data_IF_706018633496
#
_entry.id   IF_706018633496
#
_cell.length_a   1.000
_cell.length_b   1.000
_cell.length_c   1.000
_cell.angle_alpha   90.00
_cell.angle_beta   90.00
_cell.angle_gamma   90.00
#
_symmetry.space_group_name_H-M   'P 1'
#
loop_
_entity.id
_entity.type
_entity.pdbx_description
1 polymer ?
#
# COMPACT_ATOMS: atom_id res chain seq x y z
N UNK A 1 2.51 10.83 24.00
CA UNK A 1 3.60 10.59 23.06
C UNK A 1 4.01 11.42 22.15
N UNK A 2 4.96 11.63 21.68
CA UNK A 2 5.78 12.56 20.58
C UNK A 2 4.37 12.58 19.72
N UNK A 3 4.08 13.75 19.17
CA UNK A 3 3.31 14.52 18.24
C UNK A 3 4.16 13.76 16.69
N UNK A 4 3.13 13.17 16.27
CA UNK A 4 3.86 12.23 14.77
C UNK A 4 4.28 13.67 13.76
N UNK A 5 4.04 14.54 13.70
CA UNK A 5 4.91 15.29 12.76
C UNK A 5 6.49 15.52 13.72
N UNK A 6 6.51 15.69 14.81
CA UNK A 6 8.07 15.90 15.89
C UNK A 6 8.59 14.31 15.20
N UNK A 7 8.16 13.63 15.23
CA UNK A 7 8.63 12.44 14.92
C UNK A 7 8.98 12.68 13.14
N UNK A 8 8.37 12.98 12.13
CA UNK A 8 8.84 13.22 10.72
C UNK A 8 9.91 14.23 10.71
N UNK A 9 9.33 15.26 11.67
CA UNK A 9 10.53 16.55 11.26
C UNK A 9 12.06 16.04 11.39
N UNK A 10 12.13 14.81 12.62
CA UNK A 10 13.19 14.46 13.53
C UNK A 10 13.63 13.99 12.27
N UNK A 11 13.12 13.06 11.38
CA UNK A 11 13.44 12.06 10.65
C UNK A 11 13.79 13.10 9.02
N UNK A 12 13.20 13.73 8.76
CA UNK A 12 13.78 14.77 7.93
C UNK A 12 15.01 15.41 8.07
N UNK A 13 15.03 15.60 9.20
CA UNK A 13 16.81 16.24 9.56
C UNK A 13 17.87 15.27 9.71
N UNK A 14 17.85 13.95 9.75
CA UNK A 14 18.39 12.90 10.06
C UNK A 14 18.69 12.34 8.39
N UNK A 15 17.53 12.65 7.84
CA UNK A 15 18.05 12.50 6.37
C UNK A 15 18.53 13.42 5.51
N UNK A 16 18.35 14.66 5.70
CA UNK A 16 19.23 15.64 5.13
C UNK A 16 20.72 15.83 6.12
N UNK A 17 20.72 15.17 7.14
CA UNK A 17 22.48 14.54 7.39
C UNK A 17 23.29 13.60 6.61
N UNK A 18 22.18 12.51 6.60
CA UNK A 18 22.80 11.27 6.26
C UNK A 18 23.42 12.15 4.08
N UNK A 19 22.55 13.09 3.97
CA UNK A 19 23.24 13.69 2.38
C UNK A 19 24.59 14.38 2.56
N UNK A 20 25.08 14.77 3.87
CA UNK A 20 26.03 15.38 3.79
C UNK A 20 27.34 13.78 4.46
N UNK A 21 26.80 12.83 4.38
CA UNK A 21 27.64 11.96 5.45
C UNK A 21 28.32 10.35 4.05
N UNK A 22 27.09 10.62 3.24
CA UNK A 22 27.22 9.59 2.47
C UNK A 22 27.29 10.29 1.01
N UNK A 23 28.32 9.22 0.18
CA UNK A 23 28.58 10.15 -1.27
C UNK A 23 27.60 9.76 -2.61
N UNK A 24 27.30 10.75 -3.28
CA UNK A 24 26.69 10.49 -3.88
C UNK A 24 27.06 9.59 -5.46
N UNK A 25 25.58 8.96 -6.27
CA UNK A 25 25.81 8.19 -7.41
C UNK A 25 24.70 8.30 -8.05
N UNK A 26 24.74 8.41 -9.62
CA UNK A 26 23.62 8.49 -10.52
C UNK A 26 22.87 7.22 -10.84
N UNK A 27 21.88 7.00 -11.17
CA UNK A 27 21.14 6.21 -11.92
C UNK A 27 19.67 6.35 -11.96
N UNK A 28 19.59 6.42 -13.47
CA UNK A 28 18.26 6.60 -14.57
C UNK A 28 16.98 5.77 -13.66
N UNK A 29 15.66 6.40 -13.48
CA UNK A 29 14.62 5.60 -12.94
C UNK A 29 13.42 5.95 -13.83
N UNK A 30 12.27 4.47 -13.71
CA UNK A 30 11.33 5.39 -14.37
C UNK A 30 10.40 5.11 -12.86
N UNK A 31 10.03 7.11 -12.95
CA UNK A 31 8.95 6.56 -12.06
C UNK A 31 7.37 6.42 -12.36
N UNK A 32 6.84 5.13 -11.20
CA UNK A 32 4.94 5.53 -11.34
C UNK A 32 4.74 5.44 -9.92
N UNK A 33 4.85 5.82 -9.40
CA UNK A 33 4.14 6.13 -8.06
C UNK A 33 2.70 5.30 -7.77
N UNK A 34 2.95 4.25 -7.31
CA UNK A 34 1.50 3.36 -6.83
C UNK A 34 1.58 2.77 -5.85
N UNK A 35 1.19 3.25 -4.57
CA UNK A 35 1.01 2.62 -3.26
C UNK A 35 0.01 2.66 -2.73
N UNK A 36 -0.06 1.82 -1.42
CA UNK A 36 -1.39 1.48 -0.28
C UNK A 36 -1.88 2.31 0.21
N UNK A 37 -1.51 3.68 -0.02
CA UNK A 37 -2.28 4.91 0.53
C UNK A 37 -3.68 5.13 -0.37
N UNK A 38 -4.17 4.68 -1.05
CA UNK A 38 -5.14 4.99 -1.75
C UNK A 38 -6.58 4.14 -0.62
N UNK A 39 -6.02 2.88 0.09
CA UNK A 39 -7.06 2.59 0.90
C UNK A 39 -7.39 2.94 2.26
N UNK A 40 -6.35 3.80 2.27
CA UNK A 40 -6.58 4.71 4.18
C UNK A 40 -7.88 5.09 4.01
N UNK A 41 -8.16 5.93 3.43
CA UNK A 41 -9.41 6.96 3.18
C UNK A 41 -10.75 6.22 2.90
N UNK A 42 -10.83 4.67 3.07
CA UNK A 42 -11.85 3.47 3.65
C UNK A 42 -11.87 3.53 4.94
N UNK A 43 -10.81 3.67 6.00
CA UNK A 43 -10.24 3.21 7.38
C UNK A 43 -11.60 3.47 8.17
N UNK A 44 -12.52 4.35 7.98
CA UNK A 44 -13.35 5.21 9.05
C UNK A 44 -14.44 4.09 8.51
N UNK A 45 -14.87 3.83 7.40
CA UNK A 45 -16.25 2.36 6.63
C UNK A 45 -15.53 1.54 7.63
N UNK A 46 -14.72 0.84 7.58
CA UNK A 46 -14.13 -0.39 7.90
C UNK A 46 -14.26 -0.12 9.83
N UNK A 47 -13.91 0.14 9.93
CA UNK A 47 -13.98 1.03 11.65
C UNK A 47 -15.65 1.21 11.98
N UNK A 48 -16.23 1.95 11.21
CA UNK A 48 -17.87 1.09 11.96
C UNK A 48 -17.98 0.41 11.36
N UNK A 49 -18.01 -0.60 10.72
CA UNK A 49 -18.50 -2.04 10.22
C UNK A 49 -18.58 -2.84 10.92
N UNK A 50 -17.01 -2.70 12.32
CA UNK A 50 -16.20 -3.45 12.68
C UNK A 50 -17.20 -3.20 14.38
N UNK A 51 -17.51 -1.98 14.49
CA UNK A 51 -18.05 -1.75 15.85
C UNK A 51 -19.46 -1.69 15.34
N UNK A 52 -20.09 -1.96 14.81
CA UNK A 52 -21.70 -2.93 14.24
C UNK A 52 -21.67 -4.17 14.44
N UNK A 53 -20.48 -4.93 14.53
CA UNK A 53 -20.59 -6.06 14.77
C UNK A 53 -19.77 -6.35 16.19
N UNK A 54 -19.98 -5.63 16.72
CA UNK A 54 -19.51 -5.71 18.35
C UNK A 54 -17.94 -5.81 18.49
N UNK A 55 -17.41 -5.68 17.41
CA UNK A 55 -15.46 -5.54 17.74
C UNK A 55 -15.17 -4.48 17.75
N UNK A 56 -14.08 -3.95 17.92
CA UNK A 56 -13.21 -3.38 18.20
C UNK A 56 -12.50 -2.40 16.61
N UNK A 57 -11.91 -1.15 16.85
CA UNK A 57 -11.14 -0.27 15.37
C UNK A 57 -10.53 -0.91 14.87
N UNK A 58 -9.43 -1.89 16.19
CA UNK A 58 -8.23 -2.29 15.41
C UNK A 58 -8.58 -3.43 14.64
N UNK A 59 -9.68 -4.22 14.80
CA UNK A 59 -10.45 -5.28 13.65
C UNK A 59 -10.48 -4.36 12.38
N UNK A 60 -11.36 -3.25 12.37
CA UNK A 60 -11.32 -2.57 11.01
C UNK A 60 -10.31 -2.21 10.47
N UNK A 61 -9.20 -1.31 10.84
CA UNK A 61 -8.02 -0.83 10.66
C UNK A 61 -7.26 -2.40 10.52
N UNK A 62 -7.31 -3.23 11.08
CA UNK A 62 -6.41 -4.55 10.74
C UNK A 62 -6.98 -5.02 9.39
N UNK A 63 -8.05 -5.52 8.84
CA UNK A 63 -8.84 -5.61 7.86
C UNK A 63 -8.18 -4.65 6.53
N UNK A 64 -7.93 -3.75 6.69
CA UNK A 64 -7.57 -2.96 5.78
C UNK A 64 -5.83 -2.68 5.44
N UNK A 65 -5.65 -2.89 6.80
CA UNK A 65 -3.84 -2.69 6.02
C UNK A 65 -3.53 -4.07 5.62
N UNK A 66 -3.73 -5.26 6.33
CA UNK A 66 -3.33 -6.55 6.37
C UNK A 66 -3.60 -6.76 5.28
N UNK A 67 -5.19 -6.51 4.73
CA UNK A 67 -5.67 -7.15 3.45
C UNK A 67 -5.06 -6.78 2.39
N UNK A 68 -4.77 -5.15 2.11
CA UNK A 68 -4.14 -4.17 1.28
C UNK A 68 -2.40 -4.70 1.46
N UNK A 69 -1.97 -5.00 2.36
CA UNK A 69 -0.42 -5.31 2.54
C UNK A 69 -0.16 -7.02 1.75
N UNK A 70 -0.89 -7.81 2.37
CA UNK A 70 -0.97 -9.03 1.73
C UNK A 70 -1.31 -8.95 0.12
N UNK A 71 -2.06 -8.64 -0.60
CA UNK A 71 -2.35 -8.31 -1.60
C UNK A 71 -0.79 -7.43 -2.51
N UNK A 72 -0.24 -6.71 -2.29
CA UNK A 72 0.59 -5.92 -2.28
C UNK A 72 1.97 -6.82 -2.25
N UNK A 73 2.10 -7.34 -1.50
CA UNK A 73 3.15 -8.08 -1.15
C UNK A 73 3.65 -9.58 -1.95
N UNK A 74 2.41 -10.01 -2.56
CA UNK A 74 2.10 -11.36 -2.86
C UNK A 74 2.53 -11.14 -4.68
N UNK A 75 2.48 -9.36 -4.97
CA UNK A 75 2.66 -9.09 -6.58
C UNK A 75 2.19 -10.17 -7.21
N UNK A 76 0.77 -10.62 -6.95
CA UNK A 76 0.30 -11.19 -8.27
C UNK A 76 -0.71 -10.44 -9.51
N UNK A 77 -1.07 -9.13 -8.70
CA UNK A 77 -1.28 -8.50 -10.25
C UNK A 77 -1.23 -7.35 -10.03
N UNK A 78 -0.46 -6.61 -9.46
CA UNK A 78 0.37 -5.59 -9.14
C UNK A 78 1.34 -5.40 -10.15
N UNK A 79 0.20 -4.09 -11.31
CA UNK A 79 1.30 -3.86 -12.80
C UNK A 79 2.36 -2.92 -12.20
N UNK A 80 1.85 -1.73 -11.22
CA UNK A 80 3.06 -0.66 -10.94
C UNK A 80 4.39 -1.23 -10.66
N UNK A 81 4.58 -2.44 -9.66
CA UNK A 81 5.64 -3.10 -8.92
C UNK A 81 5.83 -4.57 -10.23
N UNK A 82 5.33 -5.11 -10.28
CA UNK A 82 5.42 -6.49 -10.62
C UNK A 82 5.57 -6.48 -12.27
N UNK A 83 5.17 -5.99 -12.80
CA UNK A 83 5.17 -5.57 -14.41
C UNK A 83 6.29 -5.04 -14.55
N UNK A 84 6.70 -3.37 -13.61
CA UNK A 84 7.59 -2.96 -14.15
C UNK A 84 8.90 -3.47 -13.95
N UNK A 85 8.93 -4.13 -12.90
CA UNK A 85 10.01 -4.94 -12.18
C UNK A 85 11.22 -6.33 -13.65
N UNK A 86 9.57 -6.99 -13.60
CA UNK A 86 9.73 -7.79 -14.90
C UNK A 86 10.03 -6.85 -16.47
N UNK A 87 9.49 -5.71 -16.80
CA UNK A 87 9.92 -5.25 -18.09
C UNK A 87 11.52 -5.21 -17.83
N UNK A 88 12.10 -4.77 -16.73
CA UNK A 88 13.42 -4.18 -16.56
C UNK A 88 13.95 -5.69 -16.67
N UNK A 89 13.44 -6.64 -15.95
CA UNK A 89 14.64 -8.02 -16.18
C UNK A 89 14.14 -8.42 -17.73
N UNK A 90 13.53 -8.28 -18.30
CA UNK A 90 13.23 -8.90 -19.92
C UNK A 90 12.81 -10.00 -19.90
N UNK A 91 11.63 -10.04 -18.41
CA UNK A 91 10.86 -11.50 -18.26
C UNK A 91 9.50 -11.28 -19.15
N UNK A 92 8.67 -12.41 -19.27
CA UNK A 92 7.78 -12.56 -19.72
C UNK A 92 6.58 -11.90 -18.94
N UNK A 93 5.96 -11.25 -19.01
CA UNK A 93 4.53 -10.60 -18.04
C UNK A 93 3.84 -11.68 -17.22
N UNK A 94 4.07 -11.47 -16.17
CA UNK A 94 3.02 -12.46 -15.43
C UNK A 94 3.90 -13.41 -15.17
N UNK A 95 5.14 -13.82 -15.51
CA UNK A 95 6.23 -14.94 -15.18
C UNK A 95 6.32 -15.41 -13.78
N UNK A 96 5.43 -16.77 -13.68
CA UNK A 96 5.07 -17.25 -12.03
C UNK A 96 4.38 -16.83 -11.66
N UNK A 97 2.87 -16.11 -12.36
CA UNK A 97 2.40 -15.98 -11.55
C UNK A 97 1.14 -17.34 -10.67
N UNK A 98 1.30 -18.55 -10.94
CA UNK A 98 1.14 -19.51 -10.38
C UNK A 98 1.49 -19.60 -8.80
N UNK A 99 2.83 -19.74 -8.90
CA UNK A 99 3.67 -19.77 -7.30
C UNK A 99 2.72 -18.07 -6.72
N UNK A 100 2.87 -17.17 -7.27
CA UNK A 100 2.13 -16.25 -6.59
C UNK A 100 0.64 -15.89 -6.00
N UNK A 101 -0.08 -16.88 -7.00
CA UNK A 101 -1.28 -16.98 -6.37
C UNK A 101 -1.45 -17.78 -5.44
N UNK A 102 -0.54 -18.92 -5.37
CA UNK A 102 -0.26 -19.98 -3.87
C UNK A 102 0.17 -19.29 -2.42
N UNK A 103 1.24 -18.42 -2.98
CA UNK A 103 1.28 -17.66 -2.00
C UNK A 103 0.51 -16.48 -1.00
N UNK A 104 -0.26 -15.90 -2.34
CA UNK A 104 -1.31 -15.02 -1.62
C UNK A 104 -2.40 -15.71 -0.90
N UNK A 105 -3.07 -16.91 -1.49
CA UNK A 105 -4.10 -17.85 -0.80
C UNK A 105 -3.66 -18.14 0.61
N UNK A 106 -2.32 -18.32 0.41
CA UNK A 106 -1.34 -18.92 2.05
C UNK A 106 -1.65 -17.65 3.41
N UNK A 107 -0.97 -16.38 2.35
CA UNK A 107 -0.51 -15.04 3.18
C UNK A 107 -2.74 -14.48 4.06
N UNK A 108 -3.04 -14.67 2.39
CA UNK A 108 -4.80 -14.56 2.87
C UNK A 108 -5.15 -14.94 4.20
N UNK A 109 -5.18 -16.66 3.70
CA UNK A 109 -5.76 -17.42 5.10
C UNK A 109 -5.12 -17.11 6.27
N UNK A 110 -3.99 -17.21 6.47
CA UNK A 110 -3.22 -16.78 7.64
C UNK A 110 -3.79 -15.70 8.27
N UNK A 111 -3.74 -14.51 7.57
CA UNK A 111 -4.44 -13.10 7.81
C UNK A 111 -5.63 -13.46 8.60
N UNK A 112 -6.45 -13.93 7.51
CA UNK A 112 -7.73 -14.23 8.04
C UNK A 112 -8.21 -14.76 9.33
N UNK A 113 -7.25 -15.92 9.31
CA UNK A 113 -7.15 -16.57 10.85
C UNK A 113 -6.53 -16.03 11.94
N UNK A 114 -5.62 -15.21 11.81
CA UNK A 114 -5.44 -14.07 12.83
C UNK A 114 -6.46 -13.19 13.55
N UNK A 115 -6.90 -12.05 12.18
CA UNK A 115 -7.49 -11.58 12.62
C UNK A 115 -9.15 -12.30 12.90
N UNK A 116 -9.58 -12.88 12.57
CA UNK A 116 -10.73 -14.21 12.95
C UNK A 116 -10.35 -14.38 14.70
N UNK A 117 -9.48 -14.45 15.07
CA UNK A 117 -8.82 -15.39 16.17
C UNK A 117 -8.79 -14.08 17.14
N UNK A 118 -8.38 -12.96 16.72
CA UNK A 118 -8.16 -11.71 17.46
C UNK A 118 -9.67 -10.77 17.78
N UNK A 119 -10.18 -11.34 16.95
CA UNK A 119 -11.68 -10.54 17.00
C UNK A 119 -13.24 -11.26 17.66
N UNK A 120 -12.63 -12.80 18.00
CA UNK A 120 -13.63 -13.54 18.72
C UNK A 120 -12.83 -13.72 19.84
N UNK A 121 -11.57 -13.37 20.40
CA UNK A 121 -11.07 -13.03 21.97
C UNK A 121 -11.49 -11.53 22.12
N UNK A 122 -11.93 -10.27 21.61
CA UNK A 122 -12.32 -9.53 22.02
C UNK A 122 -14.14 -9.66 21.94
N UNK A 123 -14.63 -9.93 21.20
CA UNK A 123 -15.93 -10.60 21.12
C UNK A 123 -16.63 -10.74 22.40
N UNK A 124 -15.92 -12.05 23.10
CA UNK A 124 -15.94 -12.64 24.37
C UNK A 124 -15.23 -11.85 25.42
N UNK A 125 -14.57 -10.59 25.36
CA UNK A 125 -14.67 -9.86 26.51
C UNK A 125 -13.64 -8.37 25.70
N UNK A 126 -14.56 -7.74 25.85
CA UNK A 126 -13.82 -6.36 25.11
C UNK A 126 -12.91 -5.51 26.01
N UNK A 127 -12.66 -5.51 27.12
CA UNK A 127 -11.95 -5.06 28.36
C UNK A 127 -10.59 -5.72 28.01
N UNK A 128 -9.91 -6.66 27.03
CA UNK A 128 -8.36 -6.80 26.08
C UNK A 128 -8.26 -6.00 24.87
N UNK A 129 -9.43 -5.36 24.76
CA UNK A 129 -9.10 -4.56 23.78
C UNK A 129 -8.10 -3.57 24.22
N UNK A 130 -6.60 -3.22 23.60
CA UNK A 130 -5.66 -1.90 24.26
C UNK A 130 -6.96 -0.65 23.81
N UNK A 131 -7.94 -0.59 22.57
CA UNK A 131 -8.46 0.46 22.39
C UNK A 131 -9.82 0.64 23.07
N UNK A 132 -9.93 -0.19 24.03
CA UNK A 132 -11.20 -0.36 24.84
C UNK A 132 -11.88 1.13 25.00
N UNK A 133 -11.01 2.02 26.25
CA UNK A 133 -11.44 3.04 26.45
C UNK A 133 -11.62 4.19 24.96
N UNK A 134 -10.69 4.24 24.72
CA UNK A 134 -10.53 5.26 23.34
C UNK A 134 -11.82 4.79 22.61
N UNK A 135 -12.36 3.60 22.12
CA UNK A 135 -13.56 3.10 21.19
C UNK A 135 -14.54 3.79 21.79
N UNK A 136 -14.79 3.35 23.38
CA UNK A 136 -15.99 4.01 23.78
C UNK A 136 -16.39 5.44 23.78
N UNK A 137 -15.43 6.23 23.58
CA UNK A 137 -15.25 7.83 23.20
C UNK A 137 -15.37 8.30 22.05
N UNK A 138 -15.30 7.07 20.63
CA UNK A 138 -15.16 7.19 19.71
C UNK A 138 -16.54 7.83 18.79
N UNK A 139 -16.82 9.33 18.33
CA UNK A 139 -18.10 9.63 17.94
C UNK A 139 -18.54 8.48 16.52
N UNK A 140 -17.48 7.99 15.68
CA UNK A 140 -17.81 7.02 14.99
C UNK A 140 -18.24 5.60 15.21
N UNK A 141 -18.18 5.40 16.95
CA UNK A 141 -19.24 4.02 16.95
C UNK A 141 -20.73 4.82 17.52
N UNK A 142 -21.07 6.22 17.68
CA UNK A 142 -22.65 6.05 17.63
C UNK A 142 -22.82 6.16 16.40
N UNK A 143 -22.48 5.90 14.78
CA UNK A 143 -22.59 5.86 13.66
C UNK A 143 -22.91 4.07 13.32
N UNK A 144 -22.12 3.35 14.48
CA UNK A 144 -22.51 2.54 14.50
C UNK A 144 -23.26 1.32 14.29
N UNK A 145 -24.73 2.37 14.79
CA UNK A 145 -26.25 1.40 15.63
C UNK A 145 -27.30 0.74 14.01
N UNK A 146 -27.18 -0.18 13.35
CA UNK A 146 -26.90 -0.88 12.30
C UNK A 146 -28.56 -0.66 12.14
N UNK A 147 -29.18 -0.26 13.27
CA UNK A 147 -31.15 0.24 13.48
C UNK A 147 -31.38 1.42 12.74
N UNK A 148 -30.41 2.74 13.30
CA UNK A 148 -30.39 3.65 12.65
C UNK A 148 -30.85 3.85 11.39
N UNK A 149 -29.68 2.83 10.26
CA UNK A 149 -30.00 2.70 8.50
C UNK A 149 -31.44 2.96 8.00
N UNK A 150 -32.54 2.23 8.55
CA UNK A 150 -33.20 2.30 7.76
C UNK A 150 -33.86 1.39 6.63
N UNK A 151 -34.82 0.50 5.93
CA UNK A 151 -34.98 -0.16 4.84
C UNK A 151 -33.97 0.36 3.75
N UNK A 152 -33.70 -0.91 2.92
CA UNK A 152 -33.15 -0.44 1.65
C UNK A 152 -33.94 0.08 0.36
N UNK A 153 -33.69 1.44 0.13
CA UNK A 153 -33.87 1.94 -0.60
C UNK A 153 -33.71 1.65 -1.75
N UNK A 154 -34.07 2.26 -3.19
CA UNK A 154 -33.31 2.19 -4.45
C UNK A 154 -32.29 3.29 -4.96
N UNK A 155 -32.37 4.21 -3.31
CA UNK A 155 -31.69 5.30 -3.62
C UNK A 155 -30.08 5.01 -2.95
N UNK A 156 -30.27 4.09 -2.07
CA UNK A 156 -28.91 3.56 -1.12
C UNK A 156 -28.29 2.40 -2.40
N UNK A 157 -29.06 1.55 -3.16
CA UNK A 157 -28.67 0.64 -4.07
C UNK A 157 -28.08 1.38 -4.87
N UNK A 158 -28.43 2.19 -5.73
CA UNK A 158 -28.12 3.40 -6.45
C UNK A 158 -26.56 4.23 -6.43
N UNK A 159 -26.29 4.11 -4.48
CA UNK A 159 -25.12 4.66 -3.88
C UNK A 159 -24.02 3.92 -3.82
N UNK A 160 -24.93 2.48 -3.47
CA UNK A 160 -24.15 1.58 -3.30
C UNK A 160 -23.68 1.20 -5.07
N UNK A 161 -24.28 0.77 -5.75
CA UNK A 161 -23.94 0.75 -7.24
C UNK A 161 -22.40 1.74 -7.55
N UNK A 162 -23.07 3.03 -7.89
CA UNK A 162 -21.92 4.04 -8.29
C UNK A 162 -20.86 3.58 -7.62
N UNK A 163 -20.18 3.56 -6.07
CA UNK A 163 -18.96 3.11 -5.37
C UNK A 163 -18.83 1.45 -6.14
N UNK A 164 -19.36 0.46 -6.38
CA UNK A 164 -18.75 -0.81 -6.88
C UNK A 164 -18.62 -0.59 -8.55
N UNK A 165 -18.98 0.33 -9.12
CA UNK A 165 -18.84 0.87 -10.56
C UNK A 165 -17.11 1.71 -10.51
N UNK A 166 -17.22 3.06 -9.49
CA UNK A 166 -15.87 3.39 -9.52
C UNK A 166 -14.84 2.59 -9.18
N UNK A 167 -15.08 1.55 -8.45
CA UNK A 167 -13.80 0.75 -8.04
C UNK A 167 -13.38 0.26 -9.23
N UNK A 168 -14.90 -0.64 -9.62
CA UNK A 168 -14.55 -1.43 -11.04
C UNK A 168 -13.45 -0.69 -12.30
N UNK A 169 -14.13 1.07 -12.29
CA UNK A 169 -13.86 1.55 -13.30
C UNK A 169 -11.97 1.63 -13.19
N UNK A 170 -11.54 2.14 -11.66
CA UNK A 170 -10.24 2.03 -11.22
C UNK A 170 -9.20 0.72 -11.46
N UNK A 171 -9.93 -0.29 -11.17
CA UNK A 171 -9.70 -1.88 -11.35
C UNK A 171 -8.94 -2.06 -13.28
N UNK A 172 -9.99 -1.86 -13.42
CA UNK A 172 -10.03 -2.15 -15.68
C UNK A 172 -9.04 -0.84 -16.44
N UNK A 173 -9.61 0.28 -15.61
CA UNK A 173 -8.90 1.66 -16.51
C UNK A 173 -7.43 1.34 -15.79
N UNK A 174 -6.61 0.98 -14.76
CA UNK A 174 -5.53 0.74 -14.75
C UNK A 174 -4.79 -0.83 -15.50
N UNK A 175 -5.82 -1.28 -15.23
CA UNK A 175 -5.12 -2.72 -16.40
C UNK A 175 -5.20 -2.55 -18.08
N UNK A 176 -6.17 -1.82 -18.31
CA UNK A 176 -6.71 -1.80 -19.95
C UNK A 176 -6.18 -0.46 -20.60
N UNK A 177 -6.35 0.67 -19.53
CA UNK A 177 -5.55 1.55 -20.31
C UNK A 177 -4.53 2.49 -19.59
N UNK A 178 -4.21 1.77 -18.41
CA UNK A 178 -3.13 2.42 -17.96
C UNK A 178 -3.05 3.89 -17.19
N UNK A 179 -4.32 3.81 -16.42
CA UNK A 179 -4.52 4.98 -15.58
C UNK A 179 -3.05 5.26 -14.83
N UNK A 180 -3.07 6.42 -14.68
CA UNK A 180 -1.96 6.98 -13.46
C UNK A 180 -2.91 7.73 -12.38
N UNK A 181 -1.90 7.68 -11.26
CA UNK A 181 -2.65 8.51 -10.20
C UNK A 181 -3.70 9.63 -10.35
N UNK A 182 -3.27 10.56 -11.48
CA UNK A 182 -4.40 11.66 -11.69
C UNK A 182 -5.68 11.52 -12.04
N UNK A 183 -5.35 10.71 -13.15
CA UNK A 183 -7.03 10.02 -13.25
C UNK A 183 -7.89 9.19 -12.54
N UNK A 184 -6.85 8.13 -11.21
CA UNK A 184 -7.62 8.01 -10.94
C UNK A 184 -8.24 8.66 -9.38
N UNK A 185 -8.12 9.99 -9.01
CA UNK A 185 -8.37 11.73 -8.47
C UNK A 185 -9.52 11.97 -9.06
N UNK A 186 -9.69 11.64 -10.33
CA UNK A 186 -10.90 12.13 -11.14
C UNK A 186 -11.89 11.48 -10.81
N UNK A 187 -11.75 9.80 -10.77
CA UNK A 187 -12.32 9.07 -10.53
C UNK A 187 -13.08 9.10 -9.28
N UNK A 188 -12.24 9.62 -8.52
CA UNK A 188 -12.93 9.40 -6.94
C UNK A 188 -13.60 10.83 -7.14
N UNK A 189 -13.22 11.96 -7.62
CA UNK A 189 -14.28 13.04 -7.97
C UNK A 189 -15.21 12.58 -8.11
N UNK A 190 -15.41 12.17 -9.79
CA UNK A 190 -16.62 11.71 -9.96
C UNK A 190 -17.80 10.77 -9.58
N UNK A 191 -16.79 10.04 -8.94
CA UNK A 191 -17.71 9.17 -7.28
C UNK A 191 -18.22 9.57 -6.69
N UNK A 192 -18.03 10.79 -5.81
CA UNK A 192 -18.28 11.84 -4.98
C UNK A 192 -19.31 12.75 -5.20
N UNK A 193 -20.04 12.81 -6.88
CA UNK A 193 -20.59 13.76 -7.31
C UNK A 193 -21.76 12.38 -7.56
N UNK A 194 -21.31 11.77 -8.53
CA UNK A 194 -22.33 10.38 -8.54
C UNK A 194 -23.07 10.07 -7.76
N UNK A 195 -22.39 9.56 -6.65
CA UNK A 195 -22.97 8.87 -5.52
C UNK A 195 -24.23 10.19 -4.56
N UNK A 196 -23.52 11.19 -4.56
CA UNK A 196 -24.53 12.59 -4.35
C UNK A 196 -25.54 12.15 -4.69
N UNK A 197 -25.55 12.70 -5.98
CA UNK A 197 -26.57 12.80 -7.14
C UNK A 197 -27.51 11.58 -6.56
N UNK A 198 -27.43 10.60 -6.38
CA UNK A 198 -27.72 9.17 -6.47
C UNK A 198 -28.07 9.53 -4.94
N UNK A 199 -27.97 10.06 -3.79
CA UNK A 199 -28.54 10.22 -2.53
C UNK A 199 -29.85 11.44 -2.79
N UNK A 200 -29.91 11.89 -3.92
CA UNK A 200 -30.38 13.12 -3.40
C UNK A 200 -30.13 14.34 -2.91
N UNK A 201 -28.99 14.55 -2.78
CA UNK A 201 -28.14 15.53 -2.83
C UNK A 201 -28.37 16.55 -3.09
N UNK A 202 -28.83 18.05 -3.32
CA UNK A 202 -27.55 18.97 -4.06
C UNK A 202 -26.58 19.28 -4.39
N UNK A 203 -26.08 20.10 -5.32
CA UNK A 203 -24.52 20.46 -5.54
C UNK A 203 -23.94 21.28 -4.34
N UNK A 204 -24.74 22.16 -3.83
CA UNK A 204 -24.03 22.74 -3.04
C UNK A 204 -23.76 21.52 -1.27
N UNK A 205 -24.80 20.73 -0.83
CA UNK A 205 -24.24 20.09 -0.08
C UNK A 205 -23.38 19.04 -0.83
N UNK A 206 -23.18 18.65 -1.56
CA UNK A 206 -22.45 17.51 -2.09
C UNK A 206 -21.00 18.31 -2.18
N UNK A 207 -20.91 20.09 -2.48
CA UNK A 207 -19.38 20.29 -2.59
C UNK A 207 -19.28 20.74 -1.45
N UNK A 208 -20.01 20.99 -0.03
CA UNK A 208 -20.02 20.96 1.39
C UNK A 208 -19.19 19.48 2.12
N UNK A 209 -20.27 18.98 1.77
CA UNK A 209 -19.67 17.53 2.52
C UNK A 209 -18.34 16.19 1.83
N UNK A 210 -17.94 17.07 0.83
CA UNK A 210 -16.73 16.65 -0.41
C UNK A 210 -15.58 17.56 0.51
N UNK A 211 -16.12 18.90 0.93
CA UNK A 211 -14.84 19.42 1.72
C UNK A 211 -14.50 19.41 3.15
N UNK A 212 -15.96 19.07 3.88
CA UNK A 212 -15.84 18.61 5.34
C UNK A 212 -14.74 16.71 5.27
N UNK A 213 -15.74 16.36 4.29
CA UNK A 213 -13.91 15.46 4.27
C UNK A 213 -12.78 15.37 3.72
N UNK A 214 -12.25 15.80 3.04
CA UNK A 214 -11.21 16.93 2.41
C UNK A 214 -10.53 17.51 3.58
N UNK A 215 -11.42 18.08 4.59
CA UNK A 215 -10.40 18.86 5.90
C UNK A 215 -9.88 17.44 6.62
N UNK A 216 -10.86 16.60 6.96
CA UNK A 216 -10.53 15.25 7.72
C UNK A 216 -9.58 14.80 7.53
N UNK A 217 -9.32 14.69 5.82
CA UNK A 217 -7.66 14.08 5.54
C UNK A 217 -6.53 15.05 5.26
N UNK A 218 -6.69 16.05 5.85
CA UNK A 218 -5.82 17.25 5.45
C UNK A 218 -4.21 16.97 6.23
N UNK A 219 -4.64 16.47 7.77
CA UNK A 219 -3.47 15.88 8.40
C UNK A 219 -2.83 14.79 7.91
N UNK A 220 -3.68 13.81 7.42
CA UNK A 220 -3.25 12.58 6.74
C UNK A 220 -2.40 12.96 5.24
N UNK A 221 -2.88 13.81 5.10
CA UNK A 221 -2.16 14.14 3.91
C UNK A 221 -0.85 15.18 3.78
N UNK A 222 -1.00 16.16 5.13
CA UNK A 222 0.86 16.88 5.51
C UNK A 222 1.49 15.83 5.72
N UNK A 223 1.23 14.28 6.67
CA UNK A 223 2.24 13.33 6.59
C UNK A 223 2.72 12.70 5.44
N UNK A 224 1.74 12.03 4.52
CA UNK A 224 1.95 11.72 3.46
C UNK A 224 3.02 12.65 2.66
N UNK A 225 2.37 13.77 2.80
CA UNK A 225 3.27 14.79 1.49
C UNK A 225 4.93 14.87 2.20
N UNK A 226 5.30 15.15 3.70
CA UNK A 226 6.50 15.00 4.38
C UNK A 226 7.27 13.46 4.25
N UNK A 227 6.40 12.30 4.04
CA UNK A 227 7.01 11.46 4.02
C UNK A 227 7.73 11.35 2.78
N UNK A 228 7.22 11.63 1.31
CA UNK A 228 6.96 11.84 0.35
C UNK A 228 8.33 12.76 -0.35
N UNK A 229 8.39 13.80 0.56
CA UNK A 229 9.83 14.69 0.87
C UNK A 229 11.28 14.36 1.48
N UNK A 230 10.79 13.32 2.09
CA UNK A 230 12.54 12.30 2.49
C UNK A 230 12.64 11.70 1.91
N UNK A 231 12.24 11.13 1.13
CA UNK A 231 12.26 10.04 0.07
C UNK A 231 12.67 11.20 -1.71
N UNK A 232 12.07 11.90 -1.68
CA UNK A 232 12.55 12.96 -2.79
C UNK A 232 13.90 13.55 -1.99
N UNK A 233 14.46 14.25 -1.08
CA UNK A 233 15.44 14.72 -0.73
C UNK A 233 16.40 13.33 -0.85
N UNK A 234 16.10 12.40 0.00
CA UNK A 234 17.02 11.14 -0.19
C UNK A 234 17.69 10.89 -1.72
N UNK A 235 16.62 10.85 -2.44
CA UNK A 235 16.90 10.77 -4.17
C UNK A 235 17.88 11.35 -4.94
N UNK A 236 17.13 13.22 -4.70
CA UNK A 236 18.30 14.05 -5.04
C UNK A 236 19.54 14.28 -4.37
N UNK A 237 19.97 14.04 -2.95
CA UNK A 237 20.98 13.25 -2.79
C UNK A 237 21.79 11.98 -3.05
N UNK A 238 20.98 11.42 -3.88
CA UNK A 238 21.25 10.14 -4.60
C UNK A 238 22.24 9.34 -3.32
N UNK A 239 21.83 9.18 -2.34
CA UNK A 239 22.01 7.71 -1.01
C UNK A 239 21.32 7.00 -1.25
N UNK A 240 20.07 6.75 -1.96
CA UNK A 240 19.26 5.42 -2.43
C UNK A 240 20.31 4.85 -3.57
N UNK A 241 20.86 5.33 -4.50
CA UNK A 241 22.04 4.35 -5.21
C UNK A 241 23.36 4.10 -4.52
N UNK A 242 23.57 5.04 -3.73
CA UNK A 242 25.18 4.53 -2.87
C UNK A 242 24.66 3.17 -1.97
N UNK A 243 23.35 3.13 -1.13
CA UNK A 243 22.93 2.14 -0.69
C UNK A 243 22.47 1.42 -1.25
N UNK A 244 22.15 0.95 -2.43
CA UNK A 244 21.53 -0.06 -3.18
C UNK A 244 23.01 -0.55 -3.84
N UNK A 245 24.18 -0.03 -4.51
CA UNK A 245 25.04 0.03 -4.37
C UNK A 245 26.12 -1.09 -3.68
N UNK A 246 25.90 -0.73 -2.53
CA UNK A 246 26.67 -1.50 -1.03
C UNK A 246 26.03 -2.60 -0.84
N UNK A 247 24.29 -3.20 -0.67
CA UNK A 247 23.77 -4.15 -0.46
C UNK A 247 24.19 -5.02 -1.45
N UNK A 248 24.13 -4.46 -2.99
CA UNK A 248 24.11 -5.62 -3.99
C UNK A 248 25.21 -5.97 -3.84
N UNK A 249 26.27 -5.42 -4.17
CA UNK A 249 28.10 -5.73 -3.43
C UNK A 249 28.15 -6.58 -2.26
N UNK A 250 27.76 -6.35 -1.05
CA UNK A 250 27.64 -7.79 0.28
C UNK A 250 26.79 -8.74 -0.51
N UNK A 251 25.84 -8.64 -1.06
CA UNK A 251 25.07 -9.91 -1.89
C UNK A 251 25.65 -10.77 -2.86
N UNK A 252 26.88 -10.42 -3.70
CA UNK A 252 27.74 -11.01 -4.36
C UNK A 252 28.56 -11.76 -3.39
N UNK A 253 29.26 -11.12 -2.37
CA UNK A 253 30.13 -12.19 -1.41
C UNK A 253 29.11 -13.70 -0.78
N UNK A 254 27.63 -13.92 -0.84
CA UNK A 254 26.51 -14.41 -0.31
C UNK A 254 26.72 -16.18 -1.05
N UNK A 255 26.50 -17.17 -0.96
CA UNK A 255 26.54 -18.49 -0.74
C UNK A 255 25.35 -18.49 -1.69
N UNK A 256 24.76 -19.34 -3.07
CA UNK A 256 23.59 -19.13 -3.57
C UNK A 256 22.62 -19.43 -2.64
N UNK A 257 22.89 -20.49 -1.42
CA UNK A 257 21.62 -21.19 -1.18
C UNK A 257 20.85 -19.79 -0.21
N UNK A 258 21.74 -19.07 0.28
CA UNK A 258 21.29 -18.05 1.47
C UNK A 258 21.07 -16.65 0.49
N UNK A 259 21.15 -16.71 -0.94
CA UNK A 259 20.66 -15.40 -1.52
C UNK A 259 19.50 -14.41 -1.85
N UNK A 260 18.37 -15.76 -1.75
CA UNK A 260 17.11 -15.49 -1.86
C UNK A 260 16.69 -15.09 -0.66
N UNK A 261 16.71 -15.56 1.10
CA UNK A 261 16.66 -14.64 2.28
C UNK A 261 17.92 -13.35 2.67
N UNK A 262 18.74 -13.34 1.99
CA UNK A 262 19.79 -12.07 1.89
C UNK A 262 19.29 -10.93 0.99
N UNK A 263 18.43 -11.72 -0.18
CA UNK A 263 17.79 -10.47 -1.38
C UNK A 263 15.99 -10.18 -0.63
N UNK A 264 16.02 -10.93 0.52
CA UNK A 264 14.56 -10.29 1.00
C UNK A 264 15.59 -9.23 2.35
N UNK A 265 16.17 -9.50 3.17
CA UNK A 265 16.44 -8.92 4.07
C UNK A 265 17.32 -7.38 3.20
N UNK A 266 17.97 -7.24 2.12
CA UNK A 266 18.25 -6.06 1.48
C UNK A 266 17.52 -5.48 0.84
N UNK A 267 16.01 -5.99 0.33
CA UNK A 267 14.92 -5.43 0.15
C UNK A 267 14.18 -4.77 1.30
N UNK A 268 14.35 -5.00 2.72
CA UNK A 268 13.31 -4.83 3.76
C UNK A 268 14.63 -3.65 3.99
N UNK A 269 15.71 -3.56 4.05
CA UNK A 269 17.01 -2.47 4.36
C UNK A 269 16.16 -1.42 2.92
N UNK A 270 16.17 -1.66 1.96
CA UNK A 270 15.68 -0.56 0.51
C UNK A 270 14.59 0.22 0.63
N UNK A 271 13.31 -0.71 1.54
CA UNK A 271 12.26 -0.21 1.52
C UNK A 271 12.05 0.98 2.82
N UNK A 272 13.80 0.83 3.69
CA UNK A 272 13.01 2.31 4.75
C UNK A 272 13.64 3.85 3.51
N UNK A 273 14.43 3.82 2.56
CA UNK A 273 14.66 4.77 2.22
C UNK A 273 13.76 4.93 0.86
N UNK A 274 13.54 3.95 0.19
CA UNK A 274 12.24 3.76 -1.02
C UNK A 274 10.90 3.34 0.01
N UNK A 275 10.08 4.10 -0.16
CA UNK A 275 8.94 3.29 -0.25
C UNK A 275 7.65 3.65 -1.30
N UNK A 276 8.32 3.61 -2.29
CA UNK A 276 7.02 3.55 -3.22
C UNK A 276 7.89 2.08 -3.59
N UNK A 277 7.13 1.27 -4.49
CA UNK A 277 6.97 -0.39 -5.16
C UNK A 277 7.71 -0.21 -6.47
N UNK A 278 7.41 1.10 -7.11
CA UNK A 278 7.62 1.04 -8.45
C UNK A 278 8.83 1.62 -8.58
N UNK A 279 9.17 2.40 -7.79
CA UNK A 279 10.42 3.25 -7.80
C UNK A 279 12.01 2.43 -6.96
N UNK A 280 11.37 1.25 -6.30
CA UNK A 280 12.33 0.47 -5.45
C UNK A 280 12.23 -0.82 -6.59
N UNK A 281 11.47 -1.18 -7.52
CA UNK A 281 11.19 -2.02 -8.90
C UNK A 281 12.56 -1.30 -9.43
N UNK A 282 12.79 0.07 -9.99
CA UNK A 282 13.38 0.58 -10.81
C UNK A 282 15.10 0.73 -10.63
N UNK A 283 14.67 1.30 -9.47
CA UNK A 283 16.50 1.43 -8.86
C UNK A 283 17.27 -0.15 -8.43
N UNK A 284 16.91 -1.12 -8.21
CA UNK A 284 17.51 -2.44 -7.70
C UNK A 284 17.63 -3.14 -8.39
N UNK A 285 16.50 -3.29 -9.75
CA UNK A 285 16.37 -4.55 -10.51
C UNK A 285 17.65 -4.24 -11.81
N UNK A 286 17.56 -3.44 -12.19
CA UNK A 286 19.48 -3.19 -13.16
C UNK A 286 20.49 -3.89 -12.49
N UNK A 287 20.49 -3.98 -11.48
CA UNK A 287 22.08 -4.32 -10.30
C UNK A 287 21.61 -5.61 -10.31
N UNK A 288 20.57 -6.13 -9.88
CA UNK A 288 20.13 -7.47 -9.09
C UNK A 288 20.14 -8.53 -10.38
N UNK A 289 19.71 -8.05 -12.15
CA UNK A 289 19.48 -8.59 -12.84
C UNK A 289 20.94 -8.79 -13.56
N UNK A 290 21.98 -8.00 -13.23
CA UNK A 290 23.41 -8.34 -13.62
C UNK A 290 24.08 -9.23 -12.20
N UNK A 291 24.16 -9.36 -11.17
CA UNK A 291 24.57 -9.64 -10.45
C UNK A 291 23.89 -11.40 -10.00
N UNK A 292 22.75 -11.42 -10.10
CA UNK A 292 22.15 -12.31 -9.91
C UNK A 292 21.49 -13.30 -11.24
N UNK A 293 20.95 -12.74 -11.94
CA UNK A 293 20.57 -13.79 -12.83
C UNK A 293 21.50 -13.97 -14.11
N UNK A 294 22.54 -13.31 -13.99
CA UNK A 294 24.07 -13.83 -15.77
C UNK A 294 24.78 -14.73 -14.84
N UNK A 295 25.12 -14.90 -13.72
CA UNK A 295 25.82 -16.18 -12.89
C UNK A 295 25.28 -17.24 -13.06
N UNK A 296 23.44 -16.98 -12.14
CA UNK A 296 22.71 -17.85 -12.74
C UNK A 296 22.31 -18.97 -13.58
N UNK A 297 21.62 -18.18 -14.24
CA UNK A 297 21.58 -18.75 -16.21
C UNK A 297 22.85 -19.08 -16.52
N UNK A 298 23.90 -19.36 -16.45
CA UNK A 298 24.91 -20.05 -16.85
C UNK A 298 25.18 -21.29 -16.16
N UNK A 299 24.59 -21.60 -15.15
CA UNK A 299 24.66 -22.78 -14.79
C UNK A 299 23.26 -23.88 -14.52
N UNK A 300 22.38 -23.26 -15.02
CA UNK A 300 20.94 -23.84 -14.87
C UNK A 300 19.92 -22.76 -16.22
N UNK A 301 19.74 -24.25 -17.29
CA UNK A 301 18.83 -23.33 -17.95
C UNK A 301 16.98 -23.19 -17.43
N UNK A 302 17.26 -22.27 -16.54
CA UNK A 302 16.15 -22.28 -15.69
C UNK A 302 15.29 -20.82 -16.41
N UNK A 303 14.55 -20.67 -17.17
CA UNK A 303 13.84 -19.87 -17.69
C UNK A 303 12.71 -19.84 -15.78
N UNK A 304 12.29 -20.89 -15.77
CA UNK A 304 11.27 -20.95 -14.63
C UNK A 304 12.28 -20.19 -13.29
N UNK A 305 12.58 -20.03 -13.00
CA UNK A 305 13.63 -19.81 -11.20
C UNK A 305 13.71 -17.97 -11.09
N UNK A 306 13.25 -17.60 -12.25
CA UNK A 306 13.22 -16.18 -12.34
C UNK A 306 11.63 -15.51 -12.01
N UNK A 307 11.31 -16.05 -11.85
CA UNK A 307 9.56 -15.65 -11.37
C UNK A 307 8.89 -15.32 -10.06
N UNK A 308 9.75 -16.24 -9.04
CA UNK A 308 9.30 -16.26 -8.01
C UNK A 308 10.14 -15.40 -6.92
N UNK A 309 11.42 -14.63 -7.47
CA UNK A 309 12.03 -13.87 -6.78
C UNK A 309 12.15 -12.27 -7.24
N UNK A 310 11.30 -11.52 -8.37
CA UNK A 310 10.55 -10.49 -8.09
C UNK A 310 9.58 -10.16 -7.44
#
# INVERSE_FOLDING_TARGET
>A
MPNTIVIIVFIILCACLLTWLLPAGSYDRVENEQGVNKFISFAPILVVISYSLGLDSIVGVACLCLGGAVGFSTGTLVVSTTVTAQKIAELPLYSGIEFRFVCWAVFLAVTILYIVRYAKKIKANPSLSPMYDLDRDNPLQASADLESFGPMTLRKWLVIASMVIGLACIAVGGIAFGLDTQEYAEIFIWMAIVSGLCAGLTFSQIAKQFAEGASKMLGTMLIVGFARAIAGVLEAGTIVDTVVYALAKGLAVVPVFLQGPAMFFANVIINIFITSGSGQASAVMPNNVELFYTPICRKSSCRHFKGPFI
#
